data_IF_370614436533
#
_entry.id   IF_370614436533
#
_cell.length_a   1.000
_cell.length_b   1.000
_cell.length_c   1.000
_cell.angle_alpha   90.00
_cell.angle_beta   90.00
_cell.angle_gamma   90.00
#
_symmetry.space_group_name_H-M   'P 1'
#
loop_
_entity.id
_entity.type
_entity.pdbx_description
1 polymer ?
#
# COMPACT_ATOMS: atom_id res chain seq x y z
N UNK A 1 17.77 -28.74 24.58
CA UNK A 1 18.12 -27.87 25.53
C UNK A 1 17.34 -26.53 26.19
N UNK A 2 17.81 -26.36 27.02
CA UNK A 2 17.27 -24.77 27.19
C UNK A 2 17.37 -23.77 26.56
N UNK A 3 19.05 -24.18 25.73
CA UNK A 3 19.57 -22.91 24.97
C UNK A 3 19.61 -23.06 23.71
N UNK A 4 19.08 -24.50 22.79
CA UNK A 4 18.41 -24.58 22.04
C UNK A 4 16.99 -23.53 21.45
N UNK A 5 16.36 -23.98 23.14
CA UNK A 5 14.58 -23.04 23.12
C UNK A 5 14.78 -21.55 22.77
N UNK A 6 15.93 -20.67 23.72
CA UNK A 6 16.18 -19.87 24.04
C UNK A 6 16.29 -18.92 22.43
N UNK A 7 17.90 -19.86 21.93
CA UNK A 7 18.06 -19.45 20.08
C UNK A 7 16.72 -19.62 19.56
N UNK A 8 15.97 -20.31 19.36
CA UNK A 8 14.87 -20.88 18.81
C UNK A 8 13.91 -19.40 18.80
N UNK A 9 13.83 -19.23 19.82
CA UNK A 9 13.12 -18.14 20.34
C UNK A 9 13.42 -16.72 20.12
N UNK A 10 14.61 -16.55 19.97
CA UNK A 10 15.06 -15.49 19.73
C UNK A 10 15.17 -15.01 18.11
N UNK A 11 15.25 -16.16 17.48
CA UNK A 11 15.56 -16.13 15.75
C UNK A 11 13.98 -15.92 15.38
N UNK A 12 12.57 -16.73 16.20
CA UNK A 12 11.49 -16.18 15.88
C UNK A 12 11.07 -14.62 16.10
N UNK A 13 11.19 -14.38 17.10
CA UNK A 13 11.30 -12.41 17.91
C UNK A 13 12.21 -11.96 16.66
N UNK A 14 13.53 -12.26 15.86
CA UNK A 14 14.21 -11.69 15.04
C UNK A 14 13.43 -11.42 14.02
N UNK A 15 13.15 -12.41 13.37
CA UNK A 15 11.96 -12.41 12.34
C UNK A 15 11.07 -11.73 12.10
N UNK A 16 10.10 -11.92 13.24
CA UNK A 16 9.20 -10.98 13.40
C UNK A 16 9.08 -8.95 13.59
N UNK A 17 10.74 -8.77 13.90
CA UNK A 17 10.91 -7.54 14.05
C UNK A 17 11.35 -6.84 12.59
N UNK A 18 12.05 -7.72 11.85
CA UNK A 18 12.56 -7.60 10.46
C UNK A 18 11.45 -7.70 9.95
N UNK A 19 10.53 -8.37 9.71
CA UNK A 19 9.33 -8.23 8.69
C UNK A 19 8.44 -6.94 9.30
N UNK A 20 8.21 -7.02 10.63
CA UNK A 20 7.63 -5.80 10.86
C UNK A 20 8.13 -4.56 10.81
N UNK A 21 9.85 -4.05 10.33
CA UNK A 21 10.30 -3.12 10.04
C UNK A 21 9.99 -2.77 8.79
N UNK A 22 10.16 -3.55 7.48
CA UNK A 22 9.78 -3.79 6.22
C UNK A 22 8.47 -3.69 5.92
N UNK A 23 8.02 -4.22 6.77
CA UNK A 23 5.78 -3.47 6.27
C UNK A 23 5.81 -1.83 7.01
N UNK A 24 6.85 -1.44 8.24
CA UNK A 24 6.51 -0.21 8.29
C UNK A 24 7.31 0.94 7.69
N UNK A 25 8.17 0.09 6.81
CA UNK A 25 9.04 0.93 5.58
C UNK A 25 8.31 1.61 4.81
N UNK A 26 7.74 0.67 4.07
CA UNK A 26 6.43 0.27 2.60
C UNK A 26 5.48 1.66 3.18
N UNK A 27 4.78 1.37 4.37
CA UNK A 27 3.56 2.06 4.87
C UNK A 27 4.41 3.46 4.93
N UNK A 28 4.83 3.60 5.30
CA UNK A 28 6.27 5.03 5.84
C UNK A 28 5.88 5.72 3.91
N UNK A 29 6.65 4.95 2.95
CA UNK A 29 6.95 5.19 1.75
C UNK A 29 5.78 6.14 1.04
N UNK A 30 4.66 4.65 1.19
CA UNK A 30 3.32 5.30 0.99
C UNK A 30 2.74 6.75 1.40
N UNK A 31 2.87 6.76 2.59
CA UNK A 31 2.26 8.21 3.17
C UNK A 31 2.86 9.54 2.97
N UNK A 32 4.15 9.56 2.40
CA UNK A 32 5.04 10.22 1.67
C UNK A 32 4.14 10.58 0.36
N UNK A 33 4.00 9.40 -0.27
CA UNK A 33 3.20 9.66 -1.85
C UNK A 33 1.90 9.96 -1.76
N UNK A 34 1.11 9.29 -1.24
CA UNK A 34 -0.09 9.54 -1.17
C UNK A 34 -1.02 11.22 -0.93
N UNK A 35 0.10 12.32 -0.77
CA UNK A 35 0.14 13.73 -0.18
C UNK A 35 -0.65 13.91 -1.85
N UNK A 36 -0.05 13.31 -2.97
CA UNK A 36 -0.53 13.57 -4.55
C UNK A 36 -1.75 13.43 -4.80
N UNK A 37 -2.99 12.75 -3.95
CA UNK A 37 -4.32 12.21 -3.98
C UNK A 37 -5.22 13.93 -3.94
N UNK A 38 -4.78 14.50 -2.39
CA UNK A 38 -5.36 15.46 -2.08
C UNK A 38 -5.14 16.94 -2.76
N UNK A 39 -3.54 16.74 -3.08
CA UNK A 39 -3.15 17.67 -4.32
C UNK A 39 -4.07 17.93 -5.76
N UNK A 40 -4.04 16.63 -5.72
CA UNK A 40 -4.58 16.61 -7.25
C UNK A 40 -6.23 16.57 -6.86
N UNK A 41 -6.51 16.14 -6.03
CA UNK A 41 -8.27 16.70 -6.02
C UNK A 41 -8.77 17.70 -5.76
N UNK A 42 -7.99 18.81 -5.32
CA UNK A 42 -7.60 20.44 -5.57
C UNK A 42 -7.82 20.71 -6.85
N UNK A 43 -6.59 20.39 -7.62
CA UNK A 43 -6.70 20.55 -8.70
C UNK A 43 -7.54 20.43 -9.75
N UNK A 44 -8.48 19.30 -9.58
CA UNK A 44 -9.52 18.56 -10.16
C UNK A 44 -11.22 19.55 -9.76
N UNK A 45 -10.80 20.08 -9.14
CA UNK A 45 -11.80 21.16 -8.39
C UNK A 45 -11.27 22.68 -9.09
N UNK A 46 -10.12 22.97 -9.18
CA UNK A 46 -10.14 24.27 -10.21
C UNK A 46 -10.40 24.28 -10.90
N UNK A 47 -10.68 22.98 -11.50
CA UNK A 47 -11.20 23.07 -13.40
C UNK A 47 -12.39 24.11 -13.61
N UNK A 48 -13.24 23.83 -12.39
CA UNK A 48 -14.74 23.99 -12.74
C UNK A 48 -14.29 25.55 -12.56
N UNK A 49 -13.41 25.99 -12.54
CA UNK A 49 -13.41 27.74 -12.32
C UNK A 49 -12.52 27.99 -13.28
N UNK A 50 -11.66 27.56 -14.79
CA UNK A 50 -11.19 27.62 -15.69
C UNK A 50 -12.58 28.21 -16.78
N UNK A 51 -12.15 28.88 -17.47
CA UNK A 51 -12.75 29.59 -18.58
C UNK A 51 -12.58 28.97 -19.99
N UNK A 52 -11.12 28.43 -20.27
CA UNK A 52 -10.62 28.79 -21.52
C UNK A 52 -10.89 27.22 -21.67
N UNK A 53 -10.96 26.57 -23.08
CA UNK A 53 -11.08 25.10 -23.14
C UNK A 53 -9.34 24.30 -23.02
N UNK A 54 -8.69 25.21 -23.84
CA UNK A 54 -6.98 24.68 -23.40
C UNK A 54 -6.72 24.57 -22.55
N UNK A 55 -7.21 25.80 -21.42
CA UNK A 55 -6.74 25.74 -19.73
C UNK A 55 -7.48 24.21 -19.02
N UNK A 56 -8.40 23.45 -19.82
CA UNK A 56 -9.17 22.43 -19.47
C UNK A 56 -8.61 21.47 -19.78
N UNK A 57 -7.91 21.24 -21.06
CA UNK A 57 -7.36 20.40 -21.51
C UNK A 57 -5.96 19.98 -20.87
N UNK A 58 -5.31 21.24 -20.62
CA UNK A 58 -3.91 21.19 -19.66
C UNK A 58 -3.99 20.44 -18.43
N UNK A 59 -4.87 21.12 -17.54
CA UNK A 59 -5.11 20.57 -16.57
C UNK A 59 -5.98 18.73 -16.04
N UNK A 60 -6.64 18.91 -17.32
CA UNK A 60 -6.97 17.27 -17.46
C UNK A 60 -5.69 16.58 -18.22
N UNK A 61 -5.00 17.10 -18.76
CA UNK A 61 -3.59 15.95 -18.72
C UNK A 61 -2.59 16.19 -17.86
N UNK A 62 -2.74 17.12 -16.95
CA UNK A 62 -1.75 17.07 -15.90
C UNK A 62 -2.66 16.12 -14.88
N UNK A 63 -3.51 15.85 -14.18
CA UNK A 63 -4.21 15.06 -13.58
C UNK A 63 -4.48 13.68 -14.25
N UNK A 64 -4.03 13.04 -15.38
CA UNK A 64 -3.65 11.71 -15.95
C UNK A 64 -2.01 11.62 -15.71
N UNK A 65 -1.53 12.36 -16.12
CA UNK A 65 -0.28 12.46 -15.88
C UNK A 65 0.46 11.78 -14.12
N UNK A 66 -0.43 12.95 -13.32
CA UNK A 66 -0.40 12.68 -11.92
C UNK A 66 -0.41 10.96 -11.45
N UNK A 67 -2.20 10.79 -11.64
CA UNK A 67 -2.56 9.40 -12.19
C UNK A 67 -1.87 8.47 -12.27
N UNK A 68 -1.39 8.13 -13.53
CA UNK A 68 -0.22 8.01 -13.43
C UNK A 68 1.19 7.15 -12.98
N UNK A 69 1.68 8.40 -12.95
CA UNK A 69 2.87 8.52 -11.40
C UNK A 69 2.49 7.97 -10.72
N UNK A 70 1.33 8.25 -9.73
CA UNK A 70 0.95 7.43 -8.43
C UNK A 70 0.70 6.08 -8.33
N UNK A 71 -0.20 5.85 -9.57
CA UNK A 71 -0.11 4.36 -9.91
C UNK A 71 0.78 3.56 -10.24
N UNK A 72 2.10 3.75 -10.90
CA UNK A 72 3.35 3.57 -10.66
C UNK A 72 3.95 3.05 -9.40
N UNK A 73 3.66 4.27 -8.79
CA UNK A 73 4.38 4.16 -7.49
C UNK A 73 3.82 3.38 -6.55
N UNK A 74 2.40 2.86 -6.24
CA UNK A 74 1.62 2.19 -5.85
C UNK A 74 2.06 0.72 -6.40
N UNK A 75 2.01 0.44 -7.34
CA UNK A 75 2.13 -1.04 -8.27
C UNK A 75 3.57 -1.41 -8.08
N UNK A 76 4.53 -0.06 -7.55
CA UNK A 76 5.78 -0.63 -6.92
C UNK A 76 5.60 -1.36 -5.75
N UNK A 77 5.25 -0.82 -4.40
CA UNK A 77 5.28 -0.70 -3.47
C UNK A 77 4.46 -2.27 -3.09
N UNK A 78 3.25 -2.43 -3.98
CA UNK A 78 2.85 -3.77 -4.21
C UNK A 78 3.38 -4.72 -4.28
N UNK A 79 4.48 -4.86 -5.56
CA UNK A 79 5.66 -5.55 -5.58
C UNK A 79 6.76 -5.89 -4.72
N UNK A 80 6.86 -4.53 -3.86
CA UNK A 80 7.64 -4.55 -3.04
C UNK A 80 7.54 -5.74 -1.61
N UNK A 81 6.34 -5.49 -1.36
CA UNK A 81 5.00 -6.20 -0.25
C UNK A 81 5.24 -7.80 -0.79
N UNK A 82 4.68 -7.82 -1.79
CA UNK A 82 4.87 -9.08 -2.60
C UNK A 82 6.20 -9.78 -2.26
N UNK A 83 7.44 -9.11 -2.46
CA UNK A 83 8.84 -9.73 -2.20
C UNK A 83 9.03 -10.08 -0.97
N UNK A 84 8.61 -9.13 0.24
CA UNK A 84 9.09 -9.05 1.48
C UNK A 84 7.86 -10.64 1.94
N UNK A 85 6.57 -10.43 1.72
CA UNK A 85 5.43 -11.46 2.61
C UNK A 85 6.32 -13.33 1.66
N UNK A 86 7.14 -13.15 0.25
CA UNK A 86 7.49 -14.96 0.53
C UNK A 86 8.94 -14.77 0.64
N UNK A 87 9.46 -13.66 1.12
CA UNK A 87 11.16 -14.12 1.98
C UNK A 87 10.29 -14.67 3.67
N UNK A 88 9.38 -13.85 3.83
CA UNK A 88 8.49 -14.17 5.13
C UNK A 88 8.23 -15.61 5.29
N UNK A 89 7.43 -15.53 3.90
CA UNK A 89 6.81 -17.37 4.15
C UNK A 89 7.90 -18.56 4.25
N UNK A 90 9.03 -18.01 3.16
CA UNK A 90 10.36 -19.65 3.19
C UNK A 90 11.07 -19.32 4.96
N UNK A 91 11.35 -17.84 5.29
CA UNK A 91 11.65 -18.24 6.41
C UNK A 91 11.11 -18.58 7.60
N UNK A 92 9.65 -18.33 7.71
CA UNK A 92 9.18 -19.30 8.83
C UNK A 92 8.55 -20.40 8.69
N UNK A 93 8.65 -20.74 7.44
CA UNK A 93 8.58 -22.10 6.90
C UNK A 93 9.80 -22.83 7.61
N UNK A 94 10.90 -22.19 7.36
CA UNK A 94 11.76 -23.34 8.10
C UNK A 94 12.00 -23.25 9.44
N UNK A 95 11.56 -22.30 10.16
CA UNK A 95 11.20 -22.12 11.60
C UNK A 95 10.65 -23.29 11.50
N UNK A 96 9.07 -22.94 11.05
CA UNK A 96 8.21 -24.11 11.79
C UNK A 96 8.78 -25.52 11.78
N UNK A 97 9.98 -25.74 10.31
CA UNK A 97 10.07 -27.08 10.24
C UNK A 97 11.32 -27.23 11.55
N UNK A 98 11.83 -27.10 12.01
CA UNK A 98 13.10 -26.73 13.05
C UNK A 98 12.53 -27.15 14.24
N UNK A 99 11.32 -26.26 14.40
CA UNK A 99 10.54 -26.56 16.08
C UNK A 99 9.08 -27.27 15.73
N UNK A 100 9.25 -27.96 14.67
CA UNK A 100 7.95 -29.54 14.57
C UNK A 100 8.15 -29.96 15.86
N UNK A 101 9.18 -30.35 16.36
CA UNK A 101 9.45 -31.54 17.82
C UNK A 101 9.28 -30.93 18.80
N UNK A 102 9.37 -29.60 18.96
CA UNK A 102 9.86 -28.91 20.13
C UNK A 102 8.58 -28.66 21.13
N UNK A 103 8.26 -27.80 21.98
CA UNK A 103 7.44 -27.96 23.44
C UNK A 103 6.12 -26.76 22.41
N UNK A 104 5.30 -26.88 23.12
CA UNK A 104 3.65 -26.44 22.27
C UNK A 104 3.87 -24.92 22.58
N UNK A 105 4.77 -24.45 24.08
CA UNK A 105 4.83 -23.12 23.59
C UNK A 105 5.57 -22.40 22.54
N UNK A 106 6.11 -22.98 22.04
CA UNK A 106 7.51 -21.96 20.93
C UNK A 106 6.33 -22.14 20.24
N UNK A 107 5.67 -23.35 19.55
CA UNK A 107 5.06 -23.56 18.13
C UNK A 107 3.79 -22.38 18.26
N UNK A 108 3.15 -22.21 19.51
CA UNK A 108 1.99 -21.34 19.80
C UNK A 108 2.89 -19.42 19.64
N UNK A 109 4.13 -19.64 20.00
CA UNK A 109 4.30 -18.22 20.12
C UNK A 109 4.67 -17.83 18.48
N UNK A 110 5.24 -18.94 17.56
CA UNK A 110 5.46 -19.02 16.26
C UNK A 110 4.14 -18.67 15.33
N UNK A 111 3.12 -19.10 15.66
CA UNK A 111 1.62 -19.11 15.19
C UNK A 111 1.01 -17.53 15.69
N UNK A 112 1.55 -17.77 16.38
CA UNK A 112 0.88 -15.80 16.98
C UNK A 112 1.82 -14.96 16.19
N UNK A 113 2.81 -15.22 16.31
CA UNK A 113 3.61 -14.09 15.06
C UNK A 113 3.38 -14.40 13.68
N UNK A 114 3.17 -15.32 13.20
CA UNK A 114 2.95 -15.32 12.07
C UNK A 114 1.30 -14.84 11.59
N UNK A 115 0.40 -15.08 12.79
CA UNK A 115 -1.05 -14.47 12.34
C UNK A 115 -0.88 -12.95 12.43
N UNK A 116 -0.38 -12.71 13.39
CA UNK A 116 0.07 -10.77 13.74
C UNK A 116 0.89 -10.37 12.47
N UNK A 117 2.19 -10.72 11.61
CA UNK A 117 2.48 -10.46 10.28
C UNK A 117 1.39 -10.42 9.42
N UNK A 118 0.60 -11.68 9.13
CA UNK A 118 -0.32 -11.94 7.68
C UNK A 118 -1.73 -10.82 8.52
N UNK A 119 -1.82 -10.51 9.32
CA UNK A 119 -3.00 -9.29 9.88
C UNK A 119 -2.60 -8.05 9.09
N UNK A 120 -1.45 -7.60 10.06
CA UNK A 120 -0.72 -6.83 9.08
C UNK A 120 -0.37 -6.22 7.67
N UNK A 121 0.24 -7.75 6.98
CA UNK A 121 0.56 -7.60 5.62
C UNK A 121 -1.42 -7.74 4.70
N UNK A 122 -2.33 -7.71 5.39
CA UNK A 122 -3.43 -7.81 4.59
C UNK A 122 -4.06 -6.20 4.64
N UNK A 123 -3.82 -5.93 6.02
CA UNK A 123 -4.09 -4.43 5.94
C UNK A 123 -3.42 -3.23 5.51
N UNK A 124 -2.08 -3.63 4.89
CA UNK A 124 -1.25 -3.10 4.09
C UNK A 124 -1.44 -2.89 2.78
N UNK A 125 -2.38 -4.51 2.39
CA UNK A 125 -2.67 -4.92 1.15
C UNK A 125 -3.66 -3.97 0.58
N UNK A 126 -4.52 -3.72 1.61
CA UNK A 126 -5.79 -3.32 1.71
C UNK A 126 -6.04 -1.58 1.67
N UNK A 127 -4.77 -1.09 1.99
CA UNK A 127 -4.48 0.34 1.99
C UNK A 127 -4.20 0.64 0.52
N UNK A 128 -3.09 -0.06 0.29
CA UNK A 128 -2.44 0.09 -1.38
C UNK A 128 -3.50 0.09 -2.06
N UNK A 129 -4.65 -1.14 -2.34
CA UNK A 129 -5.62 -1.22 -3.34
C UNK A 129 -6.69 0.36 -3.28
N UNK A 130 -7.20 0.22 -1.93
CA UNK A 130 -7.66 1.68 -1.94
C UNK A 130 -6.94 2.82 -2.24
N UNK A 131 -5.74 3.29 -2.04
CA UNK A 131 -5.11 4.08 -2.48
C UNK A 131 -4.88 4.22 -4.17
N UNK A 132 -4.62 3.03 -4.58
CA UNK A 132 -5.30 3.08 -6.01
C UNK A 132 -6.02 3.40 -6.66
N UNK A 133 -7.11 2.91 -5.99
CA UNK A 133 -8.93 3.02 -6.66
C UNK A 133 -8.68 5.16 -6.59
N UNK A 134 -8.05 5.52 -5.47
CA UNK A 134 -7.96 6.57 -5.11
C UNK A 134 -7.15 7.58 -6.08
N UNK A 135 -6.37 7.26 -6.18
CA UNK A 135 -5.46 8.13 -7.39
C UNK A 135 -6.22 8.17 -8.57
N UNK A 136 -7.11 7.93 -9.10
CA UNK A 136 -7.80 8.18 -10.07
C UNK A 136 -9.13 8.86 -10.13
N UNK A 137 -9.49 8.70 -8.92
CA UNK A 137 -10.27 9.84 -8.70
C UNK A 137 -10.89 11.65 -8.89
N UNK A 138 -9.62 12.19 -8.74
CA UNK A 138 -9.23 13.30 -9.20
C UNK A 138 -9.19 13.61 -10.97
N UNK A 139 -9.36 12.23 -11.64
CA UNK A 139 -9.13 12.31 -13.00
C UNK A 139 -10.47 12.40 -13.37
N UNK A 140 -11.61 11.34 -12.50
CA UNK A 140 -12.84 11.00 -12.81
C UNK A 140 -13.74 12.53 -12.53
N UNK A 141 -13.26 13.01 -11.40
CA UNK A 141 -13.62 14.77 -11.23
C UNK A 141 -13.97 15.60 -12.36
N UNK A 142 -12.28 15.67 -12.38
CA UNK A 142 -12.43 16.73 -13.47
C UNK A 142 -12.77 16.13 -14.90
N UNK A 143 -13.00 15.00 -15.60
CA UNK A 143 -13.16 14.90 -16.68
C UNK A 143 -15.28 15.19 -16.38
N UNK A 144 -15.69 15.03 -15.30
CA UNK A 144 -17.45 15.33 -14.67
C UNK A 144 -17.65 16.54 -15.21
N UNK A 145 -16.26 17.31 -14.73
CA UNK A 145 -16.33 19.08 -14.61
C UNK A 145 -16.53 19.59 -15.94
N UNK A 146 -15.58 18.85 -17.36
CA UNK A 146 -15.69 19.39 -17.86
C UNK A 146 -16.80 19.68 -19.17
N UNK A 147 -17.34 17.59 -18.61
CA UNK A 147 -18.64 17.59 -19.37
C UNK A 147 -19.67 18.26 -18.86
N UNK A 148 -19.94 19.00 -17.64
CA UNK A 148 -21.17 19.99 -17.12
C UNK A 148 -20.67 21.04 -17.91
N UNK A 149 -19.48 21.28 -18.14
CA UNK A 149 -18.97 22.83 -18.86
C UNK A 149 -19.67 22.69 -20.48
N UNK A 150 -19.30 21.40 -20.76
CA UNK A 150 -19.52 21.43 -22.25
C UNK A 150 -21.12 21.02 -22.66
N UNK A 151 -21.69 20.86 -21.41
CA UNK A 151 -23.21 20.05 -21.88
C UNK A 151 -24.05 21.83 -21.77
N UNK A 152 -24.43 22.45 -22.85
CA UNK A 152 -25.44 23.46 -23.26
C UNK A 152 -26.67 23.18 -22.23
N UNK A 153 -26.61 24.57 -21.68
CA UNK A 153 -27.73 25.05 -20.43
C UNK A 153 -29.12 24.12 -20.58
N UNK A 154 -29.29 22.86 -20.16
CA UNK A 154 -30.36 22.49 -20.21
C UNK A 154 -31.48 22.83 -19.37
N UNK A 155 -31.73 24.27 -19.15
CA UNK A 155 -32.86 25.11 -17.96
C UNK A 155 -33.99 25.29 -19.53
#
# INVERSE_FOLDING_TARGET
>A
SAFSFHKARKEVVDAELDYSEKLSKIISEISNKALAIPISLAGSIAIFKLTTKTDWIIALIGLIITAIITSAMIVSQKKQLARISHSKEILFGQLRYRIKDDTSDLKESLEEAIKKLNDNEDFCHKVLDSLLSLAWMPTFIGIIGILFKLMPNIT
#
